data_IF_660193483458
#
_entry.id   IF_660193483458
#
_cell.length_a   1.000
_cell.length_b   1.000
_cell.length_c   1.000
_cell.angle_alpha   90.00
_cell.angle_beta   90.00
_cell.angle_gamma   90.00
#
_symmetry.space_group_name_H-M   'P 1'
#
loop_
_entity.id
_entity.type
_entity.pdbx_description
1 polymer ?
#
# COMPACT_ATOMS: atom_id res chain seq x y z
N UNK A 1 -7.38 32.66 -12.95
CA UNK A 1 -7.32 31.71 -13.04
C UNK A 1 -6.79 30.80 -11.53
N UNK A 2 -7.01 30.29 -10.91
CA UNK A 2 -6.80 29.72 -9.92
C UNK A 2 -5.84 28.15 -10.04
N UNK A 3 -4.69 28.76 -9.91
CA UNK A 3 -3.73 27.47 -10.75
C UNK A 3 -3.66 26.45 -9.18
N UNK A 4 -4.33 25.57 -9.45
CA UNK A 4 -4.49 24.53 -8.66
C UNK A 4 -3.09 23.89 -8.35
N UNK A 5 -2.47 24.48 -7.10
CA UNK A 5 -1.37 24.07 -6.38
C UNK A 5 -1.37 22.00 -5.88
N UNK A 6 -1.12 21.12 -6.60
CA UNK A 6 -0.88 20.10 -6.51
C UNK A 6 -0.99 19.85 -4.95
N UNK A 7 -1.76 19.59 -4.28
CA UNK A 7 -1.65 19.16 -2.56
C UNK A 7 -0.28 17.65 -2.84
N UNK A 8 1.04 18.11 -2.72
CA UNK A 8 1.61 17.02 -2.12
C UNK A 8 1.19 15.72 -0.72
N UNK A 9 1.12 14.49 -1.21
CA UNK A 9 0.43 13.70 -0.04
C UNK A 9 1.13 14.40 1.02
N UNK A 10 0.64 14.17 2.11
CA UNK A 10 1.34 13.93 3.28
C UNK A 10 2.51 12.31 3.93
N UNK A 11 3.56 12.62 4.27
CA UNK A 11 4.46 11.66 4.43
C UNK A 11 3.60 10.45 5.24
N UNK A 12 2.42 10.51 6.10
CA UNK A 12 1.50 9.72 6.52
C UNK A 12 0.53 8.78 5.50
N UNK A 13 0.55 9.36 4.15
CA UNK A 13 -0.29 8.58 3.06
C UNK A 13 0.40 7.95 2.43
N UNK A 14 1.62 8.47 2.29
CA UNK A 14 2.36 7.78 1.67
C UNK A 14 3.37 6.50 2.69
N UNK A 15 3.78 6.74 3.35
CA UNK A 15 3.86 5.97 4.20
C UNK A 15 2.84 4.47 4.09
N UNK A 16 1.94 4.53 4.72
CA UNK A 16 0.30 3.96 4.52
C UNK A 16 0.28 3.10 3.17
N UNK A 17 0.32 3.44 2.11
CA UNK A 17 0.63 3.31 0.92
C UNK A 17 1.25 2.16 0.65
N UNK A 18 2.59 2.37 0.94
CA UNK A 18 3.88 1.76 0.76
C UNK A 18 3.63 0.42 1.49
N UNK A 19 3.60 0.55 2.75
CA UNK A 19 3.27 -0.90 3.59
C UNK A 19 2.10 -1.35 2.88
N UNK A 20 0.86 -1.08 2.78
CA UNK A 20 -0.31 -1.70 2.40
C UNK A 20 0.06 -2.33 0.87
N UNK A 21 0.70 -1.54 0.18
CA UNK A 21 1.83 -2.15 -1.03
C UNK A 21 2.53 -3.12 -1.22
N UNK A 22 3.30 -2.97 -0.37
CA UNK A 22 4.23 -4.24 0.01
C UNK A 22 3.67 -5.33 0.57
N UNK A 23 2.38 -4.99 1.30
CA UNK A 23 1.15 -6.51 1.79
C UNK A 23 1.18 -7.36 0.74
N UNK A 24 0.55 -6.61 -0.26
CA UNK A 24 -0.20 -7.29 -1.52
C UNK A 24 -0.90 -6.76 -1.94
N UNK A 25 -1.35 -5.62 -1.10
CA UNK A 25 -3.26 -5.10 -1.51
C UNK A 25 -2.96 -4.51 -2.74
N UNK A 26 -3.74 -4.60 -3.68
CA UNK A 26 -4.30 -3.27 -5.02
C UNK A 26 -4.39 -2.03 -4.69
N UNK A 27 -4.21 -1.69 -5.76
CA UNK A 27 -4.21 0.11 -5.90
C UNK A 27 -5.45 0.60 -5.34
N UNK A 28 -6.94 -0.21 -5.81
CA UNK A 28 -7.60 0.06 -5.57
C UNK A 28 -8.73 -0.11 -3.87
N UNK A 29 -7.64 -0.96 -3.23
CA UNK A 29 -8.50 -1.41 -1.88
C UNK A 29 -7.81 -0.46 -1.24
N UNK A 30 -6.22 0.22 -1.05
CA UNK A 30 -5.75 1.21 -0.42
C UNK A 30 -5.87 2.70 -0.80
N UNK A 31 -6.56 2.83 -1.93
CA UNK A 31 -7.43 4.01 -2.39
C UNK A 31 -8.44 4.29 -1.52
N UNK A 32 -9.54 3.28 -1.45
CA UNK A 32 -10.66 3.06 -0.23
C UNK A 32 -10.02 3.25 1.03
N UNK A 33 -9.24 2.80 1.35
CA UNK A 33 -8.75 2.70 2.98
C UNK A 33 -8.26 4.28 2.97
N UNK A 34 -7.25 4.72 2.03
CA UNK A 34 -7.01 6.11 1.96
C UNK A 34 -8.14 7.41 1.99
N UNK A 35 -9.27 7.40 1.55
CA UNK A 35 -9.80 7.69 0.43
C UNK A 35 -9.59 8.67 -0.22
N UNK A 36 -8.69 8.17 -1.08
CA UNK A 36 -8.22 8.71 -2.52
C UNK A 36 -8.50 8.37 -3.72
N UNK A 37 -8.53 8.79 -5.05
CA UNK A 37 -8.48 8.23 -5.99
C UNK A 37 -7.44 7.09 -6.17
N UNK A 38 -8.14 5.77 -6.79
CA UNK A 38 -6.97 4.91 -7.63
C UNK A 38 -5.98 5.38 -7.96
N UNK A 39 -6.09 6.22 -9.07
CA UNK A 39 -5.03 7.20 -10.33
C UNK A 39 -3.62 8.07 -9.32
N UNK A 40 -4.42 8.34 -8.02
CA UNK A 40 -3.87 9.01 -6.51
C UNK A 40 -2.79 8.22 -5.92
N UNK A 41 -3.02 6.94 -5.56
CA UNK A 41 -2.28 6.30 -5.24
C UNK A 41 -1.41 5.09 -6.27
N UNK A 42 -1.93 5.14 -7.51
CA UNK A 42 -0.95 4.59 -8.68
C UNK A 42 0.44 5.26 -8.62
N UNK A 43 0.32 6.82 -8.80
CA UNK A 43 0.96 7.98 -8.95
C UNK A 43 2.04 8.28 -7.19
N UNK A 44 1.69 7.61 -6.67
CA UNK A 44 2.23 7.47 -5.24
C UNK A 44 3.50 6.71 -5.09
N UNK A 45 2.52 5.37 -5.76
CA UNK A 45 3.69 4.24 -5.60
C UNK A 45 4.48 4.12 -7.25
N UNK A 46 4.03 4.66 -8.01
CA UNK A 46 5.14 5.39 -9.72
C UNK A 46 6.44 5.54 -9.20
N UNK A 47 6.27 6.81 -7.74
CA UNK A 47 7.46 7.85 -7.72
C UNK A 47 8.21 6.78 -6.76
N UNK A 48 7.95 5.50 -6.29
CA UNK A 48 8.46 4.80 -5.04
C UNK A 48 9.34 4.37 -5.70
N UNK A 49 10.43 3.49 -4.48
CA UNK A 49 11.38 2.71 -5.20
C UNK A 49 10.65 1.25 -4.96
N UNK A 50 9.23 1.37 -4.76
CA UNK A 50 8.17 0.19 -4.13
C UNK A 50 7.39 -0.21 -5.22
N UNK A 51 7.32 0.20 -6.66
CA UNK A 51 6.58 0.54 -7.64
C UNK A 51 6.26 -1.06 -8.17
N UNK A 52 8.10 -1.55 -8.40
CA UNK A 52 8.34 -2.86 -8.94
C UNK A 52 8.01 -3.85 -8.30
N UNK A 53 7.03 -3.89 -6.90
CA UNK A 53 6.56 -5.18 -6.31
C UNK A 53 6.47 -6.89 -6.53
N UNK A 54 5.84 -6.48 -8.18
CA UNK A 54 5.73 -7.67 -9.26
C UNK A 54 6.83 -8.21 -9.61
N UNK A 55 8.50 -7.37 -9.53
CA UNK A 55 9.36 -8.30 -9.70
C UNK A 55 10.12 -8.39 -8.77
N UNK A 56 10.01 -8.26 -7.39
CA UNK A 56 10.42 -8.72 -6.33
C UNK A 56 10.18 -10.08 -5.54
N UNK A 57 10.89 -10.55 -5.08
CA UNK A 57 11.43 -12.18 -4.55
C UNK A 57 10.16 -11.99 -3.03
N UNK A 58 9.91 -12.01 -2.37
CA UNK A 58 8.69 -12.64 -1.40
C UNK A 58 9.91 -12.13 -0.37
N UNK A 59 11.61 -12.61 -0.30
CA UNK A 59 12.02 -12.02 0.62
C UNK A 59 12.46 -10.51 0.51
N UNK A 60 12.83 -10.33 -0.87
CA UNK A 60 13.03 -8.73 -1.02
C UNK A 60 12.10 -7.75 -0.43
N UNK A 61 10.58 -8.14 -0.73
CA UNK A 61 9.39 -7.52 -0.20
C UNK A 61 9.58 -7.51 1.66
N UNK A 62 9.86 -8.78 2.17
CA UNK A 62 9.51 -8.74 3.72
C UNK A 62 10.49 -8.03 4.18
N UNK A 63 12.17 -7.92 3.44
CA UNK A 63 13.10 -6.95 3.97
C UNK A 63 12.34 -5.33 3.98
N UNK A 64 12.24 -4.69 2.63
CA UNK A 64 11.51 -4.17 2.75
C UNK A 64 10.47 -3.45 3.24
N UNK A 65 9.21 -4.65 3.81
CA UNK A 65 8.52 -4.11 4.73
C UNK A 65 8.78 -4.54 6.02
N UNK A 66 10.01 -4.78 6.28
CA UNK A 66 10.47 -4.79 8.02
C UNK A 66 11.12 -3.81 7.13
N UNK A 67 11.72 -3.07 6.99
CA UNK A 67 12.56 -1.56 7.13
C UNK A 67 11.03 -0.22 7.39
N UNK A 68 10.55 -0.68 6.77
CA UNK A 68 9.42 0.21 6.76
C UNK A 68 8.66 0.37 8.24
N UNK A 69 8.33 -0.81 8.70
CA UNK A 69 7.73 -1.23 10.17
C UNK A 69 9.03 -0.63 11.34
N UNK A 70 10.60 -0.65 11.29
CA UNK A 70 11.56 -0.07 11.98
C UNK A 70 11.46 1.28 12.03
N UNK A 71 10.67 1.53 10.91
CA UNK A 71 10.68 3.34 11.38
C UNK A 71 9.28 3.80 11.02
N UNK A 72 8.19 3.01 11.43
CA UNK A 72 6.91 3.37 11.89
C UNK A 72 6.55 4.72 13.01
N UNK A 73 7.58 4.37 13.93
CA UNK A 73 7.79 5.35 15.37
C UNK A 73 8.62 5.92 15.18
N UNK A 74 8.03 7.63 14.86
CA UNK A 74 8.82 8.69 14.98
C UNK A 74 8.47 9.28 16.30
N UNK A 75 9.98 9.63 17.20
CA UNK A 75 9.63 10.20 18.58
C UNK A 75 8.62 9.35 19.19
N UNK A 76 7.91 8.20 19.51
CA UNK A 76 7.42 7.52 19.59
C UNK A 76 6.20 7.86 19.23
N UNK A 77 5.41 7.85 18.41
CA UNK A 77 4.12 8.11 17.79
C UNK A 77 4.07 7.59 16.37
N UNK A 78 3.29 7.05 16.09
CA UNK A 78 2.98 6.06 14.79
C UNK A 78 3.29 7.01 13.60
N UNK A 79 3.50 7.32 12.54
CA UNK A 79 3.32 7.98 11.34
C UNK A 79 1.84 7.87 10.43
N UNK A 80 1.75 6.72 10.85
CA UNK A 80 0.11 6.46 10.30
C UNK A 80 -0.53 6.46 10.75
N UNK A 81 -0.76 7.42 11.88
CA UNK A 81 -1.92 7.45 13.28
C UNK A 81 -2.48 6.75 13.53
N UNK A 82 -2.36 5.35 13.97
CA UNK A 82 -2.58 4.06 14.29
C UNK A 82 -3.32 4.07 13.10
N UNK A 83 -3.23 3.64 12.11
CA UNK A 83 -4.22 3.36 10.74
C UNK A 83 -3.95 1.76 10.72
N UNK A 84 -2.21 1.63 10.97
CA UNK A 84 -1.62 0.47 10.69
C UNK A 84 -1.95 -0.66 11.77
N UNK A 85 -2.60 -0.44 13.27
CA UNK A 85 -2.42 -1.00 14.39
C UNK A 85 -2.98 -2.68 14.45
N UNK A 86 -3.97 -2.85 13.36
CA UNK A 86 -4.50 -4.26 13.15
C UNK A 86 -3.96 -4.67 11.96
N UNK A 87 -2.73 -4.24 11.02
CA UNK A 87 -3.09 -4.30 10.50
C UNK A 87 -1.36 -5.13 10.06
N UNK A 88 -0.88 -6.80 10.31
CA UNK A 88 0.37 -7.82 10.30
C UNK A 88 1.11 -6.80 8.91
N UNK A 89 2.15 -6.66 9.37
CA UNK A 89 3.46 -6.20 8.65
C UNK A 89 4.19 -7.79 7.72
N UNK A 90 3.04 -8.51 7.39
CA UNK A 90 3.70 -9.80 6.60
C UNK A 90 2.86 -9.92 4.86
N UNK A 91 3.86 -9.91 4.41
CA UNK A 91 3.26 -10.18 2.81
C UNK A 91 2.27 -11.34 2.84
N UNK A 92 1.77 -11.13 1.86
CA UNK A 92 0.26 -11.97 1.23
C UNK A 92 0.77 -12.45 0.13
N UNK A 93 0.97 -14.12 0.31
CA UNK A 93 1.44 -14.30 -0.96
C UNK A 93 0.88 -14.46 -2.13
N UNK A 94 1.75 -14.37 -3.04
CA UNK A 94 1.30 -14.04 -4.93
C UNK A 94 0.47 -15.66 -5.45
N UNK A 95 -0.67 -15.56 -4.95
CA UNK A 95 -1.77 -17.07 -5.24
C UNK A 95 -2.85 -17.14 -4.64
N UNK A 96 -2.71 -16.50 -3.07
CA UNK A 96 -3.67 -16.96 -2.17
C UNK A 96 -5.14 -16.16 -1.98
N UNK A 97 -5.45 -14.95 -3.09
CA UNK A 97 -6.50 -14.72 -3.44
C UNK A 97 -6.98 -15.45 -4.99
N UNK A 98 -6.26 -16.25 -5.05
CA UNK A 98 -7.52 -16.87 -6.55
C UNK A 98 -7.93 -18.38 -6.39
N UNK A 99 -9.11 -18.32 -5.29
CA UNK A 99 -10.12 -19.22 -5.66
C UNK A 99 -11.09 -18.52 -6.38
N UNK A 100 -11.00 -18.37 -7.68
CA UNK A 100 -12.26 -18.14 -8.26
C UNK A 100 -12.80 -18.91 -7.81
N UNK A 101 -13.77 -18.70 -6.86
CA UNK A 101 -15.58 -19.59 -6.89
C UNK A 101 -16.28 -19.30 -8.05
N UNK A 102 -16.93 -20.45 -8.22
CA UNK A 102 -17.60 -21.11 -9.66
C UNK A 102 -18.43 -19.82 -10.27
N UNK A 103 -18.12 -19.26 -11.34
CA UNK A 103 -18.97 -18.38 -11.57
C UNK A 103 -20.15 -19.13 -12.29
N UNK A 104 -21.03 -19.24 -11.16
CA UNK A 104 -22.14 -19.51 -12.00
C UNK A 104 -22.95 -18.30 -12.12
N UNK A 105 -22.48 -18.54 -13.84
CA UNK A 105 -22.79 -17.66 -15.19
C UNK A 105 -24.49 -18.88 -15.67
N UNK A 106 -25.17 -18.50 -14.94
CA UNK A 106 -26.67 -18.90 -16.01
C UNK A 106 -26.76 -18.45 -16.53
N UNK A 107 -26.76 -18.38 -17.99
CA UNK A 107 -27.29 -18.37 -19.10
C UNK A 107 -27.85 -19.71 -19.80
#
# INVERSE_FOLDING_TARGET
>A
MRTKIRSHHGDRVKYVAYVLWLIGYPERAIALALSLRTKQVAGIIHRSEYSGRSHMTDQERKEKLKELEEIRLDQGEPIDDGMLDRVPFSILPIGATGKPGPLRRRM
#
